data_IF_191137845818
#
_entry.id   IF_191137845818
#
_cell.length_a   1.000
_cell.length_b   1.000
_cell.length_c   1.000
_cell.angle_alpha   90.00
_cell.angle_beta   90.00
_cell.angle_gamma   90.00
#
_symmetry.space_group_name_H-M   'P 1'
#
loop_
_entity.id
_entity.type
_entity.pdbx_description
1 polymer ?
#
# COMPACT_ATOMS: atom_id res chain seq x y z
N UNK A 1 2.53 14.53 14.28
CA UNK A 1 2.37 12.93 13.00
C UNK A 1 1.75 12.55 12.92
N UNK A 2 0.56 11.90 12.13
CA UNK A 2 -0.52 11.20 12.38
C UNK A 2 0.46 9.90 12.04
N UNK A 3 0.19 8.49 12.96
CA UNK A 3 0.73 7.06 12.38
C UNK A 3 -0.47 5.91 13.38
N UNK A 4 -0.86 5.50 12.13
CA UNK A 4 -2.37 4.25 12.51
C UNK A 4 -1.25 2.73 12.01
N UNK A 5 -1.89 2.14 13.20
CA UNK A 5 -1.51 0.70 12.96
C UNK A 5 -2.22 -0.26 13.48
N UNK A 6 -2.35 -1.57 12.26
CA UNK A 6 -3.16 -2.55 12.80
C UNK A 6 -2.63 -4.09 12.66
N UNK A 7 -2.38 -4.90 13.54
CA UNK A 7 -2.02 -6.21 13.50
C UNK A 7 -3.26 -6.66 13.38
N UNK A 8 -2.94 -7.76 12.34
CA UNK A 8 -4.48 -8.23 11.93
C UNK A 8 -4.07 -9.68 11.51
N UNK A 9 -5.09 -11.05 11.82
CA UNK A 9 -4.59 -12.12 11.47
C UNK A 9 -5.32 -12.47 10.52
N UNK A 10 -4.83 -13.26 9.41
CA UNK A 10 -5.71 -13.65 8.31
C UNK A 10 -5.40 -15.29 8.07
N UNK A 11 -5.77 -15.66 6.82
CA UNK A 11 -5.76 -17.31 6.98
C UNK A 11 -4.09 -17.39 6.38
N UNK A 12 -3.50 -16.34 5.93
CA UNK A 12 -2.23 -16.34 5.59
C UNK A 12 -1.53 -16.31 6.71
N UNK A 13 -1.60 -15.73 7.81
CA UNK A 13 -0.59 -15.29 8.87
C UNK A 13 -0.81 -14.11 9.23
N UNK A 14 -0.50 -13.95 10.29
CA UNK A 14 -0.37 -12.70 10.86
C UNK A 14 0.41 -11.45 10.02
N UNK A 15 -0.76 -10.09 9.54
CA UNK A 15 -0.11 -8.88 9.07
C UNK A 15 -0.26 -7.70 10.17
N UNK A 16 0.99 -7.13 9.44
CA UNK A 16 1.23 -5.78 10.22
C UNK A 16 0.88 -4.54 8.80
N UNK A 17 -0.41 -3.48 9.32
CA UNK A 17 -0.47 -2.84 8.54
C UNK A 17 -0.55 -1.36 9.76
N UNK A 18 0.66 -0.57 8.91
CA UNK A 18 0.84 0.85 8.67
C UNK A 18 1.28 1.94 8.41
N UNK A 19 -0.01 2.93 8.15
CA UNK A 19 0.10 4.23 8.10
C UNK A 19 1.07 5.11 8.40
N UNK A 20 1.50 6.54 7.65
CA UNK A 20 2.53 6.78 8.40
C UNK A 20 1.90 8.38 7.20
N UNK A 21 2.47 9.24 8.08
CA UNK A 21 1.90 11.44 7.53
C UNK A 21 3.93 11.58 7.66
N UNK A 22 4.82 10.84 7.13
CA UNK A 22 6.20 10.56 6.83
C UNK A 22 6.51 12.01 5.35
N UNK A 23 7.63 12.61 5.51
CA UNK A 23 8.17 13.36 4.53
C UNK A 23 9.33 12.62 4.00
N UNK A 24 9.59 12.65 2.85
CA UNK A 24 10.41 11.66 1.74
C UNK A 24 11.64 13.37 2.00
N UNK A 25 12.17 13.51 2.69
CA UNK A 25 13.11 14.91 2.38
C UNK A 25 12.20 16.10 2.39
N UNK A 26 11.73 17.32 1.68
CA UNK A 26 10.81 17.70 1.75
C UNK A 26 9.29 17.74 1.05
N UNK A 27 9.14 16.98 0.55
CA UNK A 27 8.44 16.40 -0.11
C UNK A 27 7.44 15.19 1.09
N UNK A 28 6.33 15.69 1.38
CA UNK A 28 4.92 14.76 1.77
C UNK A 28 5.03 13.14 0.99
N UNK A 29 5.59 12.24 1.77
CA UNK A 29 5.14 10.56 0.91
C UNK A 29 4.41 10.29 1.94
N UNK A 30 3.05 10.66 2.71
CA UNK A 30 2.07 9.70 3.40
C UNK A 30 1.92 8.70 2.56
N UNK A 31 1.88 7.23 3.15
CA UNK A 31 2.15 6.01 2.87
C UNK A 31 1.37 4.81 4.02
N UNK A 32 0.78 4.09 3.23
CA UNK A 32 0.42 2.74 4.23
C UNK A 32 1.44 1.76 3.74
N UNK A 33 1.88 1.16 4.59
CA UNK A 33 2.78 -0.42 4.24
C UNK A 33 1.99 -1.66 5.04
N UNK A 34 1.70 -2.37 4.44
CA UNK A 34 1.06 -4.10 4.25
C UNK A 34 2.21 -4.81 4.76
N UNK A 35 2.89 -5.63 5.66
CA UNK A 35 3.64 -6.54 5.77
C UNK A 35 3.05 -7.77 6.20
N UNK A 36 3.50 -9.34 5.74
CA UNK A 36 3.20 -10.48 6.34
C UNK A 36 3.83 -10.15 7.55
N UNK A 37 3.74 -10.99 8.63
CA UNK A 37 4.80 -11.20 9.65
C UNK A 37 5.96 -11.72 9.72
N UNK A 38 5.91 -13.04 8.85
CA UNK A 38 7.39 -13.17 8.48
C UNK A 38 7.81 -12.90 7.13
N UNK A 39 9.48 -12.48 7.69
CA UNK A 39 10.26 -11.86 6.51
C UNK A 39 10.59 -12.56 5.26
N UNK A 40 10.39 -13.80 5.29
CA UNK A 40 10.71 -14.55 4.02
C UNK A 40 9.30 -14.45 2.63
N UNK A 41 8.71 -14.25 3.37
CA UNK A 41 7.44 -13.34 2.50
C UNK A 41 7.21 -12.34 2.27
N UNK A 42 7.93 -11.29 2.73
CA UNK A 42 8.04 -9.73 2.80
C UNK A 42 8.81 -9.43 0.94
N UNK A 43 8.98 -10.13 0.44
CA UNK A 43 9.20 -9.75 -0.77
C UNK A 43 8.35 -10.01 -1.82
N UNK A 44 7.23 -10.86 -1.47
CA UNK A 44 6.54 -11.50 -2.39
C UNK A 44 5.13 -10.67 -2.05
N UNK A 45 4.94 -10.92 -0.43
CA UNK A 45 3.44 -9.84 -0.35
C UNK A 45 3.65 -8.63 0.53
N UNK A 46 4.75 -8.19 0.74
CA UNK A 46 4.50 -6.36 0.92
C UNK A 46 4.01 -5.61 -0.23
N UNK A 47 3.55 -4.50 0.34
CA UNK A 47 2.87 -3.62 -0.19
C UNK A 47 2.88 -2.40 0.05
N UNK A 48 2.99 -1.29 -0.61
CA UNK A 48 3.10 -0.24 -0.07
C UNK A 48 2.88 0.82 -1.03
N UNK A 49 1.18 1.43 -0.51
CA UNK A 49 0.74 2.57 -1.07
C UNK A 49 1.17 3.66 -0.76
N UNK A 50 1.01 4.71 -1.59
CA UNK A 50 1.76 6.01 -1.33
C UNK A 50 -0.03 7.01 -1.67
N UNK A 51 0.29 7.74 -0.62
CA UNK A 51 -1.16 8.53 -0.37
C UNK A 51 -1.14 10.37 -1.05
N UNK A 52 -1.73 10.88 -1.69
CA UNK A 52 -1.47 12.14 -2.48
C UNK A 52 -1.91 13.07 -1.16
N UNK A 53 -2.43 12.88 0.04
CA UNK A 53 -3.28 13.45 1.06
C UNK A 53 -2.36 13.83 2.46
N UNK A 54 -2.03 14.22 3.04
CA UNK A 54 -1.39 14.81 4.33
C UNK A 54 -2.59 14.73 5.44
N UNK A 55 -3.91 15.05 4.97
CA UNK A 55 -4.68 15.15 5.97
C UNK A 55 -5.12 14.31 6.99
N UNK A 56 -4.87 14.37 7.98
CA UNK A 56 -5.17 12.95 9.23
C UNK A 56 -6.44 12.02 9.23
N UNK A 57 -7.60 12.73 8.88
CA UNK A 57 -8.87 12.23 8.88
C UNK A 57 -8.76 11.46 8.11
N UNK A 58 -8.39 12.03 6.53
CA UNK A 58 -8.58 11.24 5.04
C UNK A 58 -7.18 10.10 5.62
N UNK A 59 -6.44 10.23 6.02
CA UNK A 59 -5.02 8.68 6.51
C UNK A 59 -6.07 8.12 7.33
N UNK A 60 -6.44 8.11 8.41
CA UNK A 60 -7.65 7.33 9.15
C UNK A 60 -8.08 6.58 8.20
N UNK A 61 -9.16 7.41 7.73
CA UNK A 61 -10.32 6.72 6.55
C UNK A 61 -9.50 5.66 5.59
N UNK A 62 -8.36 5.97 4.63
CA UNK A 62 -7.56 5.32 4.24
C UNK A 62 -7.02 3.93 4.73
N UNK A 63 -6.49 4.24 5.90
CA UNK A 63 -5.49 2.67 7.08
C UNK A 63 -6.86 1.88 6.94
N UNK A 64 -8.10 2.39 7.99
CA UNK A 64 -9.20 1.81 7.68
C UNK A 64 -10.16 0.97 6.85
N UNK A 65 -9.81 1.40 5.31
CA UNK A 65 -10.49 0.70 4.42
C UNK A 65 -9.16 0.13 3.80
N UNK A 66 -7.71 0.28 4.04
CA UNK A 66 -6.79 -1.00 3.65
C UNK A 66 -6.94 -1.81 4.80
N UNK A 67 -7.02 -2.01 5.51
CA UNK A 67 -7.27 -3.08 6.98
C UNK A 67 -8.11 -3.79 6.14
N UNK A 68 -10.18 -3.16 6.07
CA UNK A 68 -11.01 -4.29 5.40
C UNK A 68 -10.35 -5.01 4.36
N UNK A 69 -9.69 -4.13 3.02
CA UNK A 69 -9.24 -4.77 2.29
C UNK A 69 -8.37 -6.19 2.23
N UNK A 70 -7.58 -5.93 2.96
CA UNK A 70 -6.48 -7.37 3.84
C UNK A 70 -7.36 -7.93 4.55
N UNK A 71 -8.06 -7.74 5.08
CA UNK A 71 -9.62 -8.88 5.51
C UNK A 71 -10.01 -9.50 4.86
N UNK A 72 -10.58 -8.69 3.27
CA UNK A 72 -11.47 -9.56 2.50
C UNK A 72 -10.90 -10.37 1.35
N UNK A 73 -9.35 -9.76 0.97
CA UNK A 73 -8.61 -10.26 0.14
C UNK A 73 -7.68 -11.10 0.86
N UNK A 74 -7.10 -11.00 1.79
CA UNK A 74 -5.57 -11.58 2.43
C UNK A 74 -5.02 -10.41 2.04
N UNK A 75 -3.68 -11.23 2.16
CA UNK A 75 -2.29 -10.13 1.86
C UNK A 75 -2.01 -10.39 0.27
N UNK A 76 -2.25 -11.79 -0.16
CA UNK A 76 -1.95 -12.37 -1.31
C UNK A 76 -2.85 -11.51 -2.47
N UNK A 77 -3.92 -11.37 -2.25
CA UNK A 77 -5.17 -11.01 -3.02
C UNK A 77 -4.45 -8.98 -3.23
N UNK A 78 -4.08 -8.70 -1.61
CA UNK A 78 -3.71 -7.53 -2.02
C UNK A 78 -2.26 -6.62 -2.53
N UNK A 79 -1.64 -7.84 -2.63
CA UNK A 79 -0.20 -8.13 -3.58
C UNK A 79 -0.38 -8.06 -4.88
N UNK A 80 -1.36 -9.43 -5.45
CA UNK A 80 -1.83 -9.13 -7.03
C UNK A 80 -2.55 -7.93 -7.51
N UNK A 81 -3.59 -7.02 -6.77
CA UNK A 81 -4.14 -5.67 -7.38
C UNK A 81 -2.85 -4.78 -7.31
N UNK A 82 -2.04 -5.18 -6.15
CA UNK A 82 -0.71 -3.62 -6.40
C UNK A 82 -0.27 -3.98 -7.73
N UNK A 83 0.34 -5.68 -7.89
CA UNK A 83 0.96 -5.88 -8.97
C UNK A 83 0.10 -5.69 -10.47
N UNK A 84 -0.88 -5.81 -10.40
CA UNK A 84 -2.21 -5.46 -11.79
C UNK A 84 -1.73 -4.04 -11.84
N UNK A 85 -2.04 -3.31 -11.13
CA UNK A 85 -2.31 -1.84 -11.29
C UNK A 85 -0.69 -1.12 -11.75
N UNK A 86 0.48 -2.05 -11.26
CA UNK A 86 1.85 -1.56 -11.66
C UNK A 86 1.79 -1.96 -12.70
N UNK A 87 1.21 -2.64 -13.51
CA UNK A 87 1.15 -3.74 -15.08
C UNK A 87 0.08 -2.68 -15.78
N UNK A 88 -0.56 -2.73 -15.12
CA UNK A 88 -1.33 -1.59 -16.06
C UNK A 88 -0.38 -0.22 -16.45
N UNK A 89 -0.14 0.19 -15.45
CA UNK A 89 0.57 1.32 -15.51
C UNK A 89 1.88 1.35 -16.60
N UNK A 90 2.53 0.37 -16.17
CA UNK A 90 3.55 0.16 -17.00
C UNK A 90 2.93 0.13 -19.04
N UNK A 91 1.75 -0.54 -19.41
CA UNK A 91 1.38 -0.60 -20.41
C UNK A 91 0.81 0.31 -21.04
N UNK A 92 0.39 1.03 -19.99
CA UNK A 92 -0.14 2.34 -20.72
C UNK A 92 0.93 3.72 -21.35
N UNK A 93 2.35 3.24 -20.09
CA UNK A 93 3.30 3.88 -20.40
C UNK A 93 3.79 3.40 -21.79
N UNK A 94 3.90 2.58 -22.00
CA UNK A 94 4.77 2.01 -23.19
C UNK A 94 3.81 1.86 -24.45
N UNK A 95 2.39 2.04 -24.55
CA UNK A 95 1.79 1.65 -25.46
C UNK A 95 1.06 3.36 -26.19
N UNK A 96 0.57 4.02 -25.12
CA UNK A 96 -0.39 5.11 -24.99
C UNK A 96 0.53 6.75 -25.23
N UNK A 97 1.67 6.83 -24.61
CA UNK A 97 1.74 7.57 -24.14
C UNK A 97 3.41 8.13 -25.49
N UNK A 98 2.87 9.02 -26.31
CA UNK A 98 3.85 9.30 -26.84
C UNK A 98 5.36 9.93 -26.71
N UNK A 99 6.26 9.33 -27.21
CA UNK A 99 7.88 9.17 -26.94
C UNK A 99 7.95 10.85 -27.12
N UNK A 100 8.72 10.97 -25.90
CA UNK A 100 9.38 12.53 -25.66
C UNK A 100 10.00 13.30 -27.13
N UNK A 101 9.28 13.94 -28.10
CA UNK A 101 9.91 14.53 -28.91
C UNK A 101 10.81 15.66 -28.85
#
# INVERSE_FOLDING_TARGET
MSTYFNAIDTDEGPVHILTKSRWLGIFPNPHTSVMPHHATSLKRLGTVIRWTTSDAGLLATLHNATVRLVQELGISGLADVANSAKMSQRVWKTLVEPAPG
#
